data_IF_914302154419
#
_entry.id   IF_914302154419
#
_cell.length_a   1.000
_cell.length_b   1.000
_cell.length_c   1.000
_cell.angle_alpha   90.00
_cell.angle_beta   90.00
_cell.angle_gamma   90.00
#
_symmetry.space_group_name_H-M   'P 1'
#
loop_
_entity.id
_entity.type
_entity.pdbx_description
1 polymer ?
#
# COMPACT_ATOMS: atom_id res chain seq x y z
N UNK A 1 15.25 -16.02 -24.77
CA UNK A 1 14.70 -15.94 -23.26
C UNK A 1 16.12 -16.09 -22.15
N UNK A 2 15.91 -15.02 -21.83
CA UNK A 2 17.49 -14.69 -21.01
C UNK A 2 17.31 -15.31 -19.64
N UNK A 3 18.23 -15.26 -19.18
CA UNK A 3 18.41 -16.06 -17.84
C UNK A 3 18.04 -14.69 -16.55
N UNK A 4 17.79 -13.69 -17.15
CA UNK A 4 17.25 -12.21 -16.04
C UNK A 4 15.54 -12.83 -16.17
N UNK A 5 15.20 -13.13 -17.70
CA UNK A 5 13.66 -12.76 -17.68
C UNK A 5 13.26 -14.26 -17.10
N UNK A 6 13.97 -15.37 -16.84
CA UNK A 6 13.54 -16.85 -16.36
C UNK A 6 13.77 -16.76 -15.04
N UNK A 7 14.22 -15.63 -14.02
CA UNK A 7 14.96 -15.44 -12.76
C UNK A 7 13.75 -14.99 -12.51
N UNK A 8 13.28 -13.90 -13.03
CA UNK A 8 12.53 -12.88 -12.48
C UNK A 8 11.02 -13.68 -12.72
N UNK A 9 10.50 -14.23 -13.94
CA UNK A 9 9.45 -15.51 -14.08
C UNK A 9 9.28 -16.26 -12.53
N UNK A 10 10.29 -16.84 -12.14
CA UNK A 10 10.88 -17.59 -11.38
C UNK A 10 10.19 -16.87 -9.61
N UNK A 11 10.75 -15.67 -9.56
CA UNK A 11 10.21 -14.83 -8.85
C UNK A 11 9.20 -14.46 -8.63
N UNK A 12 8.54 -14.26 -10.10
CA UNK A 12 7.10 -13.79 -10.04
C UNK A 12 6.19 -15.30 -9.52
N UNK A 13 6.35 -16.27 -10.24
CA UNK A 13 5.85 -17.54 -9.42
C UNK A 13 5.44 -17.94 -8.29
N UNK A 14 7.08 -17.57 -7.74
CA UNK A 14 6.82 -17.89 -5.64
C UNK A 14 5.93 -16.61 -5.54
N UNK A 15 5.65 -15.38 -5.70
CA UNK A 15 5.35 -14.04 -5.25
C UNK A 15 3.72 -14.71 -5.25
N UNK A 16 3.32 -15.11 -6.57
CA UNK A 16 2.09 -15.78 -7.06
C UNK A 16 1.36 -16.75 -6.31
N UNK A 17 2.52 -17.92 -5.96
CA UNK A 17 1.84 -18.97 -5.27
C UNK A 17 1.66 -18.71 -3.75
N UNK A 18 2.73 -17.72 -2.93
CA UNK A 18 2.20 -17.33 -1.92
C UNK A 18 0.98 -16.43 -1.89
N UNK A 19 0.50 -15.32 -2.27
CA UNK A 19 -0.34 -15.11 -2.60
C UNK A 19 -1.91 -15.60 -2.78
N UNK A 20 -1.68 -16.71 -3.62
CA UNK A 20 -2.97 -17.76 -3.59
C UNK A 20 -3.12 -18.95 -2.25
N UNK A 21 -2.71 -18.21 -1.16
CA UNK A 21 -3.08 -18.64 -0.07
C UNK A 21 -4.59 -18.90 0.27
N UNK A 22 -5.55 -19.05 -0.02
CA UNK A 22 -6.88 -19.03 0.60
C UNK A 22 -7.07 -19.13 1.97
N UNK A 23 -6.43 -18.81 2.94
CA UNK A 23 -6.40 -18.87 4.19
C UNK A 23 -6.76 -17.62 5.07
N UNK A 24 -6.89 -17.68 6.39
CA UNK A 24 -6.97 -16.99 7.35
C UNK A 24 -5.72 -15.51 7.55
N UNK A 25 -4.38 -16.36 6.78
CA UNK A 25 -3.57 -15.55 7.06
C UNK A 25 -2.91 -14.31 6.53
N UNK A 26 -2.05 -13.36 6.94
CA UNK A 26 -1.78 -12.25 6.37
C UNK A 26 -1.19 -12.29 4.81
N UNK A 27 -0.95 -11.51 4.25
CA UNK A 27 -0.24 -11.52 2.91
C UNK A 27 1.56 -11.72 3.05
N UNK A 28 2.25 -12.83 2.87
CA UNK A 28 3.57 -12.57 2.91
C UNK A 28 4.54 -11.50 2.40
N UNK A 29 4.63 -10.24 2.75
CA UNK A 29 5.20 -9.32 2.32
C UNK A 29 7.05 -9.35 1.49
N UNK A 30 7.52 -10.67 2.03
CA UNK A 30 8.75 -10.93 1.61
C UNK A 30 9.42 -10.47 0.49
N UNK A 31 8.02 -10.15 -1.01
CA UNK A 31 8.91 -9.65 -2.15
C UNK A 31 9.34 -7.97 -1.82
N UNK A 32 8.84 -7.69 -0.69
CA UNK A 32 9.21 -6.07 -0.91
C UNK A 32 10.63 -6.00 -0.18
N UNK A 33 11.61 -6.43 0.16
CA UNK A 33 12.41 -7.16 0.80
C UNK A 33 13.30 -7.64 -0.82
N UNK A 34 12.93 -8.44 -1.55
CA UNK A 34 13.57 -8.59 -3.07
C UNK A 34 13.30 -7.60 -3.56
N UNK A 35 12.83 -6.63 -3.57
CA UNK A 35 13.01 -4.87 -4.22
C UNK A 35 14.37 -4.52 -4.30
N UNK A 36 14.74 -4.48 -3.20
CA UNK A 36 15.74 -3.87 -2.59
C UNK A 36 17.18 -4.57 -3.11
N UNK A 37 16.96 -5.98 -2.80
CA UNK A 37 18.05 -6.84 -3.68
C UNK A 37 17.81 -6.45 -5.13
N UNK A 38 16.96 -6.38 -5.90
CA UNK A 38 17.39 -6.03 -7.29
C UNK A 38 17.82 -4.43 -7.13
N UNK A 39 17.57 -3.69 -6.82
CA UNK A 39 18.06 -2.09 -6.53
C UNK A 39 19.35 -2.35 -6.61
N UNK A 40 20.38 -3.45 -5.51
CA UNK A 40 21.45 -3.15 -4.88
C UNK A 40 22.17 -4.16 -6.05
N UNK A 41 21.26 -5.34 -7.11
CA UNK A 41 21.88 -6.16 -8.10
C UNK A 41 21.91 -5.22 -9.49
N UNK A 42 21.02 -4.05 -9.80
CA UNK A 42 20.89 -3.22 -10.77
C UNK A 42 22.54 -2.32 -10.86
N UNK A 43 22.42 -1.70 -9.48
CA UNK A 43 23.43 -0.62 -9.31
C UNK A 43 24.91 -1.16 -9.42
N UNK A 44 25.30 -2.45 -8.66
CA UNK A 44 26.53 -3.27 -8.91
C UNK A 44 26.96 -3.61 -10.46
N UNK A 45 25.95 -3.76 -11.05
CA UNK A 45 25.57 -4.85 -12.52
C UNK A 45 26.71 -3.16 -13.40
N UNK A 46 26.01 -2.06 -13.05
CA UNK A 46 26.27 -0.58 -13.77
C UNK A 46 27.48 -0.20 -13.71
N UNK A 47 27.95 -0.20 -11.84
CA UNK A 47 28.97 -0.02 -11.39
C UNK A 47 30.06 -0.82 -11.60
N UNK A 48 30.17 -2.35 -12.02
CA UNK A 48 30.80 -2.80 -12.96
C UNK A 48 31.05 -2.93 -14.27
N UNK A 49 30.11 -2.65 -15.22
CA UNK A 49 29.93 -2.47 -16.32
C UNK A 49 31.02 -1.00 -16.77
N UNK A 50 30.84 -0.06 -15.91
CA UNK A 50 31.58 1.16 -15.83
C UNK A 50 32.98 1.25 -15.52
N UNK A 51 33.41 0.45 -14.97
CA UNK A 51 34.12 0.03 -14.35
C UNK A 51 35.34 -0.97 -15.25
N UNK A 52 35.28 -2.15 -15.62
CA UNK A 52 35.73 -2.65 -16.15
C UNK A 52 35.03 -3.19 -17.24
N UNK A 53 34.03 -2.59 -17.80
CA UNK A 53 33.47 -3.08 -19.29
C UNK A 53 34.19 -1.74 -20.27
N UNK A 54 33.88 -0.71 -20.01
CA UNK A 54 33.65 1.01 -20.52
C UNK A 54 34.77 1.22 -21.01
N UNK A 55 35.76 1.10 -20.54
CA UNK A 55 36.98 1.31 -20.81
C UNK A 55 38.01 0.22 -22.11
N UNK A 56 37.59 -0.63 -22.32
CA UNK A 56 37.60 -1.88 -23.12
C UNK A 56 36.69 -1.96 -24.70
N UNK A 57 35.70 -0.60 -24.72
CA UNK A 57 35.18 -0.45 -25.71
C UNK A 57 35.27 0.78 -26.34
N UNK A 58 36.57 1.78 -26.27
CA UNK A 58 36.59 3.00 -26.42
C UNK A 58 37.00 2.99 -27.73
N UNK A 59 38.11 1.97 -28.64
CA UNK A 59 37.96 1.57 -29.90
C UNK A 59 36.77 1.54 -31.24
N UNK A 60 36.20 0.69 -30.21
CA UNK A 60 34.82 0.25 -31.18
C UNK A 60 33.58 0.51 -30.56
N UNK A 61 33.08 1.84 -31.41
CA UNK A 61 31.86 2.85 -31.02
C UNK A 61 30.85 2.38 -31.48
N UNK A 62 30.75 1.38 -31.94
CA UNK A 62 29.70 0.43 -32.42
C UNK A 62 29.25 -0.47 -31.72
N UNK A 63 30.15 -1.41 -31.08
CA UNK A 63 30.08 -2.29 -30.35
C UNK A 63 29.83 -1.62 -28.72
N UNK A 64 30.43 -0.42 -28.39
CA UNK A 64 29.76 0.32 -27.56
C UNK A 64 28.26 0.83 -27.36
N UNK A 65 28.03 1.67 -28.65
CA UNK A 65 26.36 1.56 -28.47
C UNK A 65 25.57 0.31 -28.50
N UNK A 66 26.14 -0.36 -28.93
CA UNK A 66 24.83 -1.75 -28.72
C UNK A 66 25.08 -2.43 -27.38
N UNK A 67 25.80 -2.24 -26.79
CA UNK A 67 26.37 -2.61 -25.48
C UNK A 67 25.56 -1.98 -24.52
N UNK A 68 25.44 -0.58 -24.45
CA UNK A 68 24.83 0.44 -23.91
C UNK A 68 23.30 0.27 -24.20
N UNK A 69 22.99 0.26 -25.23
CA UNK A 69 21.69 -0.11 -25.59
C UNK A 69 20.75 -1.01 -25.15
N UNK A 70 21.61 -2.44 -25.09
CA UNK A 70 21.26 -3.96 -24.81
C UNK A 70 21.05 -3.68 -22.64
N UNK A 71 22.03 -2.85 -22.43
CA UNK A 71 21.62 -2.65 -21.05
C UNK A 71 20.68 -1.73 -20.74
N UNK A 72 20.61 -0.74 -20.96
CA UNK A 72 19.62 0.01 -21.18
C UNK A 72 18.16 -0.67 -21.10
N UNK A 73 17.97 -1.61 -22.20
CA UNK A 73 16.45 -2.43 -21.96
C UNK A 73 16.36 -3.38 -21.30
N UNK A 74 17.76 -4.24 -20.74
CA UNK A 74 17.79 -4.72 -19.48
C UNK A 74 17.18 -4.36 -18.36
N UNK A 75 17.38 -3.03 -17.88
CA UNK A 75 17.22 -2.10 -17.02
C UNK A 75 15.95 -1.98 -17.00
N UNK A 76 15.37 -1.30 -18.17
CA UNK A 76 14.19 -1.14 -17.81
C UNK A 76 12.82 -2.03 -18.05
N UNK A 77 13.81 -3.22 -18.25
CA UNK A 77 12.66 -4.29 -18.28
C UNK A 77 12.83 -4.75 -17.04
N UNK A 78 13.74 -4.54 -16.19
CA UNK A 78 13.47 -4.90 -14.73
C UNK A 78 13.08 -3.68 -14.18
N UNK A 79 12.88 -2.54 -14.06
CA UNK A 79 12.04 -1.95 -13.48
C UNK A 79 11.09 -1.83 -13.56
N UNK A 80 10.34 -2.29 -15.05
CA UNK A 80 8.83 -2.79 -15.14
C UNK A 80 8.71 -3.57 -14.75
N UNK A 81 8.94 -4.65 -14.46
CA UNK A 81 8.96 -5.64 -13.42
C UNK A 81 8.69 -5.72 -11.84
N UNK A 82 9.82 -4.67 -11.18
CA UNK A 82 9.54 -4.50 -10.31
C UNK A 82 8.15 -3.09 -9.96
N UNK A 83 7.93 -2.78 -10.43
CA UNK A 83 6.77 -1.90 -10.67
C UNK A 83 5.59 -2.97 -10.88
N UNK A 84 5.48 -3.54 -11.54
CA UNK A 84 4.49 -4.67 -11.36
C UNK A 84 4.19 -5.57 -10.26
N UNK A 85 5.18 -5.96 -9.60
CA UNK A 85 5.06 -6.54 -8.05
C UNK A 85 5.10 -6.00 -6.88
N UNK A 86 5.46 -4.79 -7.34
CA UNK A 86 4.70 -3.31 -6.19
C UNK A 86 3.14 -3.64 -6.44
N UNK A 87 2.92 -3.02 -7.34
CA UNK A 87 1.43 -3.06 -7.49
C UNK A 87 0.42 -3.96 -6.82
N UNK A 88 1.24 -5.52 -7.43
CA UNK A 88 0.46 -6.09 -6.63
C UNK A 88 0.52 -6.62 -5.33
N UNK A 89 1.72 -5.86 -5.16
CA UNK A 89 2.16 -5.48 -2.99
C UNK A 89 0.69 -5.18 -2.79
N UNK A 90 0.11 -3.66 -3.22
CA UNK A 90 -0.69 -3.05 -3.11
C UNK A 90 -1.71 -3.58 -3.16
N UNK A 91 -2.43 -4.31 -3.82
CA UNK A 91 -3.17 -5.22 -3.86
C UNK A 91 -3.46 -5.77 -2.93
N UNK A 92 -3.08 -6.86 -2.96
CA UNK A 92 -2.80 -7.92 -1.79
C UNK A 92 -3.23 -7.20 -0.58
N UNK A 93 -2.20 -6.46 -0.06
CA UNK A 93 -2.45 -5.61 1.31
C UNK A 93 -3.83 -4.84 1.74
N UNK A 94 -3.89 -4.26 0.56
CA UNK A 94 -5.56 -3.44 0.86
C UNK A 94 -6.43 -4.72 0.21
N UNK A 95 -6.63 -5.59 -0.66
CA UNK A 95 -7.73 -6.87 -0.16
C UNK A 95 -7.82 -7.43 1.45
N UNK A 96 -6.47 -7.93 1.92
CA UNK A 96 -6.84 -7.98 3.13
C UNK A 96 -7.04 -7.10 4.16
N UNK A 97 -7.27 -5.97 3.90
CA UNK A 97 -7.67 -4.83 4.92
C UNK A 97 -8.88 -5.04 4.52
N UNK A 98 -9.91 -4.96 2.89
CA UNK A 98 -10.98 -4.62 2.90
C UNK A 98 -11.28 -6.37 3.36
N UNK A 99 -10.74 -7.60 3.27
CA UNK A 99 -11.13 -8.83 4.26
C UNK A 99 -11.79 -8.25 5.54
N UNK A 100 -10.79 -8.02 6.13
CA UNK A 100 -10.48 -7.64 7.90
C UNK A 100 -11.88 -6.62 8.18
N UNK A 101 -12.04 -6.27 7.89
CA UNK A 101 -12.68 -4.58 7.50
C UNK A 101 -14.50 -5.37 7.31
N UNK A 102 -14.56 -6.40 6.28
CA UNK A 102 -16.04 -7.28 5.78
C UNK A 102 -15.87 -8.07 6.87
N UNK A 103 -14.97 -8.78 7.89
CA UNK A 103 -15.41 -9.68 8.39
C UNK A 103 -15.83 -9.14 10.08
N UNK A 104 -15.13 -8.01 10.37
CA UNK A 104 -15.18 -7.61 11.71
C UNK A 104 -16.24 -6.11 12.13
N UNK A 105 -16.29 -5.68 11.07
CA UNK A 105 -17.07 -4.21 11.01
C UNK A 105 -18.67 -4.97 11.03
N UNK A 106 -19.30 -4.39 12.29
CA UNK A 106 -21.15 -4.91 12.34
C UNK A 106 -21.75 -3.66 12.08
N UNK A 107 -22.69 -3.71 11.58
CA UNK A 107 -23.90 -3.03 11.15
C UNK A 107 -24.06 -1.90 12.51
N UNK A 108 -24.10 -2.33 14.13
CA UNK A 108 -24.26 -1.49 15.16
C UNK A 108 -23.36 -1.07 15.30
N UNK A 109 -22.25 -0.81 14.88
CA UNK A 109 -21.28 0.05 14.73
C UNK A 109 -21.20 0.75 14.48
N UNK A 110 -21.91 1.27 13.34
CA UNK A 110 -22.56 3.13 12.82
C UNK A 110 -23.96 3.16 12.88
N UNK A 111 -24.85 1.77 13.58
CA UNK A 111 -26.02 2.30 13.35
C UNK A 111 -26.47 1.50 15.36
N UNK A 112 -25.69 1.97 16.56
CA UNK A 112 -25.98 1.45 17.72
C UNK A 112 -27.79 2.08 17.74
N UNK A 113 -28.56 1.13 18.53
CA UNK A 113 -30.07 1.26 19.03
C UNK A 113 -30.17 2.72 20.19
N UNK A 114 -31.34 3.38 19.84
CA UNK A 114 -31.56 4.37 20.25
C UNK A 114 -31.16 4.72 22.11
N UNK A 115 -32.04 3.75 22.45
CA UNK A 115 -31.69 2.94 24.19
C UNK A 115 -30.37 2.79 24.92
N UNK A 116 -29.28 2.70 23.77
CA UNK A 116 -27.63 2.52 24.18
C UNK A 116 -27.43 3.95 24.23
N UNK A 117 -27.63 4.26 25.41
CA UNK A 117 -26.18 5.40 26.18
C UNK A 117 -24.64 4.86 25.30
N UNK A 118 -24.95 5.46 24.43
CA UNK A 118 -23.58 4.63 23.56
C UNK A 118 -21.90 5.07 24.18
N UNK A 119 -21.39 4.65 25.15
CA UNK A 119 -20.37 4.47 25.29
C UNK A 119 -19.57 4.19 24.61
N UNK A 120 -18.52 4.83 23.81
CA UNK A 120 -18.14 4.07 22.58
C UNK A 120 -16.67 3.86 23.61
N UNK A 121 -16.37 2.92 23.86
CA UNK A 121 -14.60 2.33 24.48
C UNK A 121 -13.72 2.39 22.86
N UNK A 122 -13.94 3.32 22.59
CA UNK A 122 -12.37 3.81 21.19
C UNK A 122 -12.72 3.27 20.36
N UNK A 123 -12.13 2.77 19.12
CA UNK A 123 -12.75 2.56 18.21
C UNK A 123 -13.05 1.03 17.95
N UNK A 124 -13.63 1.28 16.70
CA UNK A 124 -13.89 -0.41 15.95
C UNK A 124 -13.07 -1.38 16.15
N UNK A 125 -13.94 -2.42 16.50
CA UNK A 125 -13.00 -3.89 16.69
C UNK A 125 -12.51 -3.92 15.04
N UNK A 126 -13.25 -3.60 14.02
CA UNK A 126 -12.30 -3.56 12.73
C UNK A 126 -11.23 -2.24 12.27
N UNK A 127 -11.51 -1.65 12.95
CA UNK A 127 -10.45 0.04 13.00
C UNK A 127 -9.40 -0.77 13.51
N UNK A 128 -9.35 -1.88 15.18
CA UNK A 128 -8.23 -1.82 15.67
C UNK A 128 -7.52 -3.05 14.92
N UNK A 129 -8.12 -3.89 13.87
CA UNK A 129 -7.45 -4.92 13.54
C UNK A 129 -6.75 -4.53 12.04
N UNK A 130 -7.81 -3.48 11.39
CA UNK A 130 -7.23 -2.59 10.03
C UNK A 130 -5.78 -2.06 10.65
N UNK A 131 -6.06 -1.27 11.47
CA UNK A 131 -5.10 -0.81 11.91
C UNK A 131 -3.35 -0.87 12.49
N UNK A 132 -3.71 -2.15 13.13
CA UNK A 132 -2.45 -2.94 13.28
C UNK A 132 -2.04 -4.02 12.48
N UNK A 133 -2.68 -4.40 11.15
CA UNK A 133 -1.99 -4.83 9.87
C UNK A 133 -1.48 -4.07 9.44
N UNK A 134 -1.64 -2.77 9.17
CA UNK A 134 -1.54 -1.27 8.35
C UNK A 134 -0.28 -0.96 9.06
N UNK A 135 -0.09 -0.88 10.61
CA UNK A 135 1.11 -0.69 11.12
C UNK A 135 2.62 -1.64 10.97
N UNK A 136 2.13 -2.87 10.56
CA UNK A 136 2.98 -3.94 10.58
C UNK A 136 3.19 -3.75 8.91
N UNK A 137 2.47 -3.76 8.54
CA UNK A 137 3.07 -3.36 6.63
C UNK A 137 3.99 -1.85 6.88
N UNK A 138 3.65 -0.89 7.23
CA UNK A 138 4.61 0.08 7.26
C UNK A 138 5.89 0.10 8.04
N UNK A 139 6.06 -0.92 8.84
CA UNK A 139 7.08 -0.76 9.62
C UNK A 139 7.86 -2.04 9.11
N UNK A 140 6.87 -2.69 8.27
CA UNK A 140 8.02 -3.61 7.12
C UNK A 140 8.38 -2.72 5.79
N UNK A 141 8.32 -1.85 5.39
CA UNK A 141 8.10 -0.97 4.06
C UNK A 141 9.21 -0.16 4.21
N UNK A 142 9.41 0.56 5.74
CA UNK A 142 10.27 1.44 6.32
C UNK A 142 11.75 0.95 6.69
N UNK A 143 11.42 -0.75 7.24
CA UNK A 143 13.23 -1.40 7.32
C UNK A 143 13.52 -1.99 5.67
N UNK A 144 12.64 -2.38 4.58
CA UNK A 144 13.10 -3.16 3.75
C UNK A 144 13.13 -2.45 2.70
N UNK A 145 12.61 -1.07 2.55
CA UNK A 145 12.59 -0.18 1.37
C UNK A 145 13.54 1.01 1.59
N UNK A 146 13.76 1.98 0.65
CA UNK A 146 15.15 3.13 0.93
C UNK A 146 14.56 3.93 -0.46
N UNK A 147 14.98 5.45 0.03
CA UNK A 147 14.79 6.27 -1.01
C UNK A 147 13.67 6.18 -1.72
N UNK A 148 13.66 6.76 -2.38
CA UNK A 148 12.52 7.30 -3.99
C UNK A 148 11.13 5.99 -3.92
N UNK A 149 11.79 4.94 -3.62
CA UNK A 149 11.27 3.40 -3.92
C UNK A 149 10.12 3.62 -2.68
N UNK A 150 10.49 3.72 -1.21
CA UNK A 150 10.05 3.84 -0.19
C UNK A 150 8.90 5.22 -0.24
N UNK A 151 9.58 6.07 -0.50
CA UNK A 151 8.84 7.02 -0.67
C UNK A 151 7.17 6.96 -1.69
N UNK A 152 7.64 6.39 -2.94
CA UNK A 152 6.33 6.32 -3.76
C UNK A 152 5.54 4.95 -3.37
N UNK A 153 6.08 3.67 -2.86
CA UNK A 153 5.49 2.77 -1.92
C UNK A 153 4.51 3.25 -0.98
N UNK A 154 5.42 4.07 -0.46
CA UNK A 154 4.22 4.16 1.07
C UNK A 154 3.33 5.32 0.73
N UNK A 155 3.38 6.40 -0.44
CA UNK A 155 2.56 6.85 -0.96
C UNK A 155 1.41 6.26 -1.63
N UNK A 156 1.66 5.84 -2.43
CA UNK A 156 0.39 4.86 -3.33
C UNK A 156 -0.73 4.31 -1.81
N UNK A 157 0.41 3.19 -0.94
CA UNK A 157 -0.32 2.15 -0.50
C UNK A 157 -1.40 3.67 0.57
N UNK A 158 -0.88 4.24 0.89
CA UNK A 158 -2.03 5.40 1.67
C UNK A 158 -2.98 5.76 0.60
N UNK A 159 -2.97 6.20 -0.60
CA UNK A 159 -3.62 6.41 -1.01
C UNK A 159 -5.29 5.26 -1.39
N UNK A 160 -4.22 3.93 -1.69
CA UNK A 160 -4.98 2.86 -1.66
C UNK A 160 -5.96 2.14 -0.69
N UNK A 161 -4.98 2.30 0.82
CA UNK A 161 -5.91 2.29 2.33
C UNK A 161 -6.78 3.06 2.08
N UNK A 162 -6.79 4.75 2.25
CA UNK A 162 -8.01 5.60 2.29
C UNK A 162 -8.97 5.23 1.15
N UNK A 163 -8.93 5.15 0.05
CA UNK A 163 -9.69 4.05 -1.30
C UNK A 163 -10.62 3.22 -0.36
N UNK A 164 -10.04 2.11 0.36
CA UNK A 164 -10.39 0.97 0.78
C UNK A 164 -11.18 1.83 1.90
N UNK A 165 -10.45 2.43 3.15
CA UNK A 165 -11.54 3.03 4.06
C UNK A 165 -12.99 3.48 3.40
N UNK A 166 -12.90 4.60 2.63
CA UNK A 166 -13.67 5.57 2.13
C UNK A 166 -14.68 4.66 1.45
N UNK A 167 -14.30 3.56 0.49
CA UNK A 167 -15.60 2.65 0.10
C UNK A 167 -15.86 1.32 0.84
N UNK A 168 -15.65 1.05 2.02
CA UNK A 168 -16.16 0.82 3.37
C UNK A 168 -17.52 1.19 3.84
N UNK A 169 -16.79 2.16 4.55
CA UNK A 169 -17.85 3.36 5.06
C UNK A 169 -19.40 3.69 4.26
N UNK A 170 -19.07 3.63 2.48
CA UNK A 170 -20.41 4.19 2.30
C UNK A 170 -20.80 2.82 2.07
N UNK A 171 -20.85 1.61 2.38
CA UNK A 171 -21.74 0.60 2.33
C UNK A 171 -22.75 0.69 3.66
N UNK A 172 -22.35 1.47 4.68
CA UNK A 172 -22.89 1.56 6.32
C UNK A 172 -24.12 2.52 6.14
N UNK A 173 -25.27 2.57 7.05
CA UNK A 173 -25.61 3.49 7.01
C UNK A 173 -25.82 4.20 8.38
N UNK A 174 -24.93 5.43 8.57
CA UNK A 174 -24.16 5.97 9.31
C UNK A 174 -25.54 6.41 10.66
N UNK A 175 -25.43 6.47 11.74
CA UNK A 175 -26.43 7.62 13.00
C UNK A 175 -25.37 8.22 13.45
N UNK A 176 -26.30 9.46 14.10
CA UNK A 176 -26.03 10.49 14.51
C UNK A 176 -24.74 9.83 15.83
N UNK A 177 -25.34 9.03 16.16
CA UNK A 177 -24.13 8.62 17.71
C UNK A 177 -22.79 7.43 16.55
N UNK A 178 -23.33 6.88 15.43
CA UNK A 178 -22.45 5.81 14.79
C UNK A 178 -21.07 6.93 14.10
N UNK A 179 -21.97 8.07 13.88
CA UNK A 179 -20.88 9.07 13.29
C UNK A 179 -19.69 9.70 14.26
N UNK A 180 -19.93 9.38 15.54
CA UNK A 180 -19.02 9.46 16.71
C UNK A 180 -18.35 8.34 16.62
N UNK A 181 -18.56 7.12 16.67
CA UNK A 181 -18.00 5.93 16.87
C UNK A 181 -16.73 6.44 15.38
N UNK A 182 -17.29 6.66 14.51
CA UNK A 182 -16.37 6.50 12.83
C UNK A 182 -15.72 8.04 13.21
N UNK A 183 -16.05 9.05 13.64
CA UNK A 183 -15.04 10.03 14.17
C UNK A 183 -13.61 9.31 14.93
N UNK A 184 -13.53 8.55 16.07
CA UNK A 184 -12.41 7.55 16.52
C UNK A 184 -11.94 6.99 15.69
N UNK A 185 -12.69 5.78 14.83
CA UNK A 185 -12.31 5.72 14.01
C UNK A 185 -11.08 5.83 12.47
N UNK A 186 -11.78 6.95 12.14
CA UNK A 186 -10.85 8.34 11.06
C UNK A 186 -9.72 8.49 11.79
N UNK A 187 -9.80 8.91 13.76
CA UNK A 187 -8.65 9.67 14.26
C UNK A 187 -7.66 8.54 13.97
N UNK A 188 -8.09 7.56 14.41
CA UNK A 188 -7.07 5.96 14.79
C UNK A 188 -6.36 5.64 12.90
N UNK A 189 -7.35 5.79 11.84
CA UNK A 189 -6.43 5.86 10.70
C UNK A 189 -5.92 7.01 10.66
N UNK A 190 -6.07 8.23 10.90
CA UNK A 190 -5.02 9.16 10.08
C UNK A 190 -3.47 8.99 11.14
N UNK A 191 -3.57 8.57 12.56
CA UNK A 191 -2.59 8.22 13.39
C UNK A 191 -1.84 7.05 12.92
N UNK A 192 -2.32 6.11 12.18
CA UNK A 192 -1.30 5.11 11.54
C UNK A 192 -0.93 5.51 10.35
N UNK A 193 -1.38 6.02 9.24
CA UNK A 193 -1.02 6.55 8.32
C UNK A 193 0.39 7.78 8.95
N UNK A 194 -0.19 8.96 9.91
CA UNK A 194 0.92 9.62 10.24
C UNK A 194 2.64 9.23 10.29
N UNK A 195 2.31 7.85 10.41
CA UNK A 195 3.93 6.68 10.55
C UNK A 195 4.89 6.81 9.30
N UNK A 196 3.87 7.11 7.94
CA UNK A 196 4.39 7.09 6.67
C UNK A 196 5.23 8.45 6.67
N UNK A 197 5.00 9.73 7.42
CA UNK A 197 5.46 10.85 7.27
C UNK A 197 5.15 11.21 5.34
N UNK A 198 4.44 11.10 5.03
CA UNK A 198 3.94 11.46 3.89
C UNK A 198 2.44 12.62 3.84
N UNK A 199 2.83 14.32 3.76
CA UNK A 199 2.20 14.92 4.07
C UNK A 199 0.86 15.00 2.92
N UNK A 200 0.89 14.26 2.10
CA UNK A 200 -0.20 14.31 1.40
C UNK A 200 -1.13 13.24 1.42
N UNK A 201 -0.70 11.92 1.71
CA UNK A 201 -1.52 11.33 2.28
C UNK A 201 -2.09 11.32 4.05
N UNK A 202 -1.24 11.85 4.61
CA UNK A 202 -2.21 12.39 6.10
C UNK A 202 -3.13 13.21 5.62
N UNK A 203 -3.24 14.53 4.50
CA UNK A 203 -3.59 15.59 4.01
C UNK A 203 -5.43 14.90 3.39
N UNK A 204 -5.03 13.72 2.69
CA UNK A 204 -6.43 13.04 2.59
C UNK A 204 -7.01 12.43 3.59
N UNK A 205 -6.42 11.67 4.72
CA UNK A 205 -6.90 11.41 5.93
C UNK A 205 -7.62 12.34 6.57
N UNK A 206 -6.99 13.69 6.79
CA UNK A 206 -7.66 14.73 7.27
C UNK A 206 -9.13 15.10 6.51
N UNK A 207 -9.21 14.81 5.88
CA UNK A 207 -10.12 14.56 4.76
C UNK A 207 -11.93 14.16 4.74
N UNK A 208 -11.25 12.82 5.57
CA UNK A 208 -12.00 11.72 6.19
C UNK A 208 -13.36 12.45 7.27
N UNK A 209 -12.34 13.58 8.15
CA UNK A 209 -13.11 14.39 9.05
C UNK A 209 -14.17 14.78 8.50
N UNK A 210 -13.92 15.56 7.22
CA UNK A 210 -15.19 16.36 6.42
C UNK A 210 -15.96 15.27 6.30
N UNK A 211 -15.83 13.94 5.36
CA UNK A 211 -16.63 13.24 5.69
C UNK A 211 -17.61 13.18 6.71
N UNK A 212 -17.33 12.36 8.01
CA UNK A 212 -17.17 11.90 9.42
C UNK A 212 -18.35 13.19 9.67
N UNK A 213 -17.92 14.85 9.41
CA UNK A 213 -19.12 15.66 9.72
C UNK A 213 -20.58 15.85 8.94
N UNK A 214 -19.92 15.37 7.55
CA UNK A 214 -21.44 15.38 6.92
C UNK A 214 -22.71 14.31 7.71
N UNK A 215 -22.18 13.21 8.52
CA UNK A 215 -23.10 12.42 8.91
C UNK A 215 -23.83 13.07 10.14
N UNK A 216 -23.12 14.08 11.08
CA UNK A 216 -23.13 15.04 11.99
C UNK A 216 -24.04 16.19 12.05
N UNK A 217 -24.19 17.17 10.78
CA UNK A 217 -25.17 17.61 10.17
C UNK A 217 -26.60 16.95 9.97
N UNK A 218 -27.54 17.32 11.35
CA UNK A 218 -29.05 17.32 11.13
C UNK A 218 -29.33 17.54 9.37
N UNK A 219 -30.61 16.82 9.04
CA UNK A 219 -31.27 17.23 7.74
C UNK A 219 -31.85 18.58 7.82
N UNK A 220 -31.07 19.63 7.73
CA UNK A 220 -31.76 21.07 7.50
C UNK A 220 -32.66 20.79 6.37
N UNK A 221 -34.15 20.37 6.65
CA UNK A 221 -35.31 21.14 6.49
C UNK A 221 -35.21 21.92 5.04
N UNK A 222 -34.96 20.79 3.84
CA UNK A 222 -35.49 21.87 2.51
C UNK A 222 -36.72 22.30 2.56
N UNK A 223 -36.38 23.89 2.73
CA UNK A 223 -38.05 24.04 2.59
C UNK A 223 -38.44 23.94 1.03
N UNK A 224 -39.80 23.29 1.24
CA UNK A 224 -40.12 22.86 0.26
C UNK A 224 -40.58 23.77 -1.28
#
# INVERSE_FOLDING_TARGET
VGFVEQMFNEIFTLAKSQASGDGPSEPNLFFLAMVHEIDVSVRTLTEYFEANVDPHLAADTTLHATLLNKMRVTLSMIERQVVVVLENALHLITAHVKKTLNDKQKKTDFKPKEDAVAMFDGPTDACRSARTYMNNVIEYVQKNMVGDNRASFLHALGCFFFDTILSHIKQYTVSSNGALQLAQDASEYRVCVGKMSNSDVIRKFEGLKGVVNLFLVQPCTVPS
#
